data_IF_227571075001
#
_entry.id   IF_227571075001
#
_cell.length_a   1.000
_cell.length_b   1.000
_cell.length_c   1.000
_cell.angle_alpha   90.00
_cell.angle_beta   90.00
_cell.angle_gamma   90.00
#
_symmetry.space_group_name_H-M   'P 1'
#
loop_
_entity.id
_entity.type
_entity.pdbx_description
1 polymer ?
#
# COMPACT_ATOMS: atom_id res chain seq x y z
N UNK A 1 24.54 -11.64 -33.57
CA UNK A 1 24.33 -10.15 -32.74
C UNK A 1 23.44 -11.23 -31.71
N UNK A 2 23.39 -10.78 -30.87
CA UNK A 2 22.88 -12.03 -29.33
C UNK A 2 21.32 -11.48 -29.37
N UNK A 3 20.35 -12.31 -29.03
CA UNK A 3 18.55 -12.37 -28.97
C UNK A 3 19.10 -11.63 -27.68
N UNK A 4 20.00 -10.76 -26.98
CA UNK A 4 19.18 -9.94 -26.06
C UNK A 4 19.15 -8.52 -26.29
N UNK A 5 18.73 -8.20 -27.70
CA UNK A 5 17.78 -6.69 -28.18
C UNK A 5 16.98 -7.06 -29.63
N UNK A 6 15.89 -7.26 -29.21
CA UNK A 6 15.18 -7.67 -29.77
C UNK A 6 14.14 -6.29 -29.15
N UNK A 7 13.86 -5.29 -30.20
CA UNK A 7 13.11 -4.02 -30.11
C UNK A 7 11.59 -5.02 -29.46
N UNK A 8 11.23 -5.67 -30.26
CA UNK A 8 9.45 -6.30 -29.83
C UNK A 8 10.01 -7.20 -28.41
N UNK A 9 10.74 -7.35 -27.67
CA UNK A 9 10.52 -8.04 -26.05
C UNK A 9 11.33 -6.52 -25.20
N UNK A 10 10.60 -6.47 -23.95
CA UNK A 10 10.72 -5.57 -23.81
C UNK A 10 12.16 -5.92 -22.48
N UNK A 11 12.70 -4.64 -22.34
CA UNK A 11 13.72 -4.87 -21.43
C UNK A 11 13.65 -5.61 -20.11
N UNK A 12 14.68 -6.88 -19.54
CA UNK A 12 14.07 -7.31 -18.58
C UNK A 12 14.30 -6.53 -17.06
N UNK A 13 13.17 -6.88 -16.67
CA UNK A 13 13.06 -5.32 -15.69
C UNK A 13 13.49 -6.28 -14.02
N UNK A 14 13.67 -6.18 -13.17
CA UNK A 14 13.86 -6.95 -12.01
C UNK A 14 13.77 -5.64 -10.82
N UNK A 15 12.40 -5.74 -10.03
CA UNK A 15 12.46 -4.71 -8.93
C UNK A 15 13.46 -5.04 -7.60
N UNK A 16 14.70 -5.76 -7.66
CA UNK A 16 15.16 -6.30 -6.56
C UNK A 16 16.10 -5.56 -7.03
N UNK A 17 16.84 -5.24 -8.09
CA UNK A 17 18.10 -4.77 -8.53
C UNK A 17 17.93 -2.91 -8.27
N UNK A 18 16.57 -2.66 -7.93
CA UNK A 18 16.32 -1.26 -7.49
C UNK A 18 15.70 -1.06 -5.89
N UNK A 19 16.11 -2.25 -4.81
CA UNK A 19 15.48 -2.16 -4.14
C UNK A 19 16.19 -2.03 -2.58
N UNK A 20 17.87 -1.64 -3.07
CA UNK A 20 19.09 -1.26 -2.01
C UNK A 20 18.71 -0.31 -1.55
N UNK A 21 19.54 -0.19 -0.64
CA UNK A 21 19.58 1.43 0.34
C UNK A 21 20.81 2.39 -0.53
N UNK A 22 21.29 2.09 -1.74
CA UNK A 22 22.54 2.86 -2.52
C UNK A 22 21.29 3.59 -2.97
N UNK A 23 22.48 4.83 -3.25
CA UNK A 23 21.23 5.70 -4.30
C UNK A 23 21.51 5.70 -5.87
N UNK A 24 20.74 4.62 -5.84
CA UNK A 24 20.49 4.30 -7.84
C UNK A 24 20.37 5.74 -8.47
N UNK A 25 19.41 6.52 -8.26
CA UNK A 25 19.44 8.03 -8.90
C UNK A 25 19.18 9.40 -7.96
N UNK A 26 19.34 10.13 -8.01
CA UNK A 26 18.96 11.41 -7.41
C UNK A 26 17.53 11.44 -7.04
N UNK A 27 17.07 11.46 -5.94
CA UNK A 27 15.26 11.84 -5.89
C UNK A 27 14.85 13.04 -6.20
N UNK A 28 13.98 12.99 -7.26
CA UNK A 28 13.49 14.65 -7.69
C UNK A 28 14.17 14.53 -9.28
N UNK A 29 14.74 13.18 -9.60
CA UNK A 29 15.66 13.34 -11.31
C UNK A 29 15.22 12.61 -11.94
N UNK A 30 14.21 12.98 -13.48
CA UNK A 30 14.08 12.37 -14.53
C UNK A 30 14.39 10.37 -14.18
N UNK A 31 15.90 10.55 -14.22
CA UNK A 31 15.96 8.94 -13.89
C UNK A 31 15.32 8.21 -12.91
N UNK A 32 15.46 8.94 -11.61
CA UNK A 32 14.38 8.84 -10.32
C UNK A 32 12.56 8.32 -11.02
N UNK A 33 12.15 8.84 -11.26
CA UNK A 33 10.95 9.42 -11.75
C UNK A 33 10.59 7.86 -12.75
N UNK A 34 12.02 7.47 -13.61
CA UNK A 34 12.11 5.82 -14.36
C UNK A 34 11.90 5.03 -14.11
N UNK A 35 13.02 4.90 -12.77
CA UNK A 35 12.56 3.74 -12.06
C UNK A 35 11.11 4.19 -10.88
N UNK A 36 10.57 4.53 -10.36
CA UNK A 36 9.49 4.97 -9.74
C UNK A 36 8.52 4.53 -10.91
N UNK A 37 7.91 4.79 -12.04
CA UNK A 37 7.52 4.09 -13.05
C UNK A 37 7.21 2.89 -13.27
N UNK A 38 9.01 2.10 -13.91
CA UNK A 38 8.81 0.54 -14.11
C UNK A 38 8.41 0.09 -12.27
N UNK A 39 8.69 0.70 -10.96
CA UNK A 39 8.32 0.11 -9.88
C UNK A 39 6.74 0.19 -9.96
N UNK A 40 5.63 0.32 -11.14
CA UNK A 40 4.16 0.17 -10.84
C UNK A 40 3.89 1.93 -10.14
N UNK A 41 4.64 2.40 -10.01
CA UNK A 41 4.11 3.84 -9.11
C UNK A 41 3.40 5.30 -10.00
N UNK A 42 2.88 6.34 -9.64
CA UNK A 42 2.75 7.15 -10.75
C UNK A 42 3.82 8.75 -10.21
N UNK A 43 4.26 9.13 -11.18
CA UNK A 43 5.08 10.39 -11.09
C UNK A 43 4.29 11.50 -11.56
N UNK A 44 4.78 12.73 -11.25
CA UNK A 44 4.45 14.09 -11.06
C UNK A 44 5.50 15.13 -11.10
N UNK A 45 5.69 16.14 -11.87
CA UNK A 45 6.36 17.23 -11.34
C UNK A 45 5.72 18.35 -10.62
N UNK A 46 6.52 18.74 -9.83
CA UNK A 46 5.88 19.81 -9.47
C UNK A 46 5.40 21.24 -9.79
N UNK A 47 6.40 21.66 -11.06
CA UNK A 47 4.91 22.53 -11.77
C UNK A 47 3.88 21.72 -12.60
N UNK A 48 3.79 21.15 -12.41
CA UNK A 48 2.18 20.15 -13.15
C UNK A 48 1.21 20.46 -11.91
N UNK A 49 0.95 22.00 -11.73
CA UNK A 49 -0.21 22.69 -11.20
C UNK A 49 -1.36 23.03 -11.74
N UNK A 50 -2.72 22.52 -11.72
CA UNK A 50 -3.67 23.88 -12.40
C UNK A 50 -3.58 24.86 -12.22
N UNK A 51 -4.95 25.97 -12.64
CA UNK A 51 -5.15 26.91 -12.08
C UNK A 51 -6.09 27.00 -11.17
N UNK A 52 -6.20 25.84 -10.02
CA UNK A 52 -6.80 25.72 -9.04
C UNK A 52 -5.79 25.69 -7.82
N UNK A 53 -4.72 25.29 -8.63
CA UNK A 53 -3.12 24.79 -7.20
C UNK A 53 -3.61 23.43 -7.51
N UNK A 54 -4.12 22.29 -7.82
CA UNK A 54 -3.92 20.91 -7.91
C UNK A 54 -3.12 20.42 -8.78
N UNK A 55 -2.56 19.22 -8.03
CA UNK A 55 -1.36 18.39 -8.92
C UNK A 55 -2.03 17.45 -9.41
N UNK A 56 -2.56 17.22 -10.28
CA UNK A 56 -4.14 16.05 -10.75
C UNK A 56 -3.07 15.90 -12.43
N UNK A 57 -2.20 16.31 -12.63
CA UNK A 57 -1.49 15.32 -14.09
C UNK A 57 0.04 14.89 -13.02
N UNK A 58 -0.08 13.65 -13.89
CA UNK A 58 1.10 12.30 -13.46
C UNK A 58 0.82 11.42 -14.58
N UNK A 59 2.17 11.00 -15.07
CA UNK A 59 2.82 9.90 -16.19
C UNK A 59 2.46 8.56 -14.70
N UNK A 60 1.66 7.66 -15.53
CA UNK A 60 1.52 6.45 -15.38
C UNK A 60 1.83 5.54 -16.74
N UNK A 61 2.86 3.82 -16.70
CA UNK A 61 3.40 2.95 -17.22
C UNK A 61 2.30 2.43 -17.43
N UNK A 62 1.72 1.96 -18.53
CA UNK A 62 0.69 1.28 -19.23
C UNK A 62 2.14 -0.03 -19.84
N UNK A 63 1.49 -1.33 -19.07
CA UNK A 63 1.88 -2.51 -19.82
C UNK A 63 1.42 -2.47 -21.23
N UNK A 64 2.11 -3.99 -21.69
CA UNK A 64 1.88 -4.30 -22.62
C UNK A 64 0.76 -5.26 -21.66
N UNK A 65 -0.31 -5.57 -23.42
CA UNK A 65 -1.56 -6.38 -23.85
C UNK A 65 -1.08 -7.06 -25.23
N UNK A 66 -1.16 -8.56 -24.75
CA UNK A 66 -0.86 -9.05 -25.93
C UNK A 66 -2.45 -9.86 -26.24
N UNK A 67 -2.29 -10.38 -27.81
CA UNK A 67 -3.16 -11.01 -28.45
C UNK A 67 -4.61 -10.25 -28.12
N UNK A 68 -4.75 -9.00 -28.52
CA UNK A 68 -5.81 -7.80 -28.42
C UNK A 68 -6.59 -8.25 -29.78
N UNK A 69 -8.00 -8.54 -29.95
CA UNK A 69 -8.66 -8.45 -31.48
C UNK A 69 -9.33 -7.10 -31.98
N UNK A 70 -9.02 -6.14 -32.75
CA UNK A 70 -9.66 -5.48 -33.39
C UNK A 70 -11.33 -5.33 -32.99
N UNK A 71 -11.95 -4.82 -32.49
CA UNK A 71 -12.97 -4.60 -32.18
C UNK A 71 -13.62 -4.01 -32.78
N UNK A 72 -15.03 -4.38 -33.34
CA UNK A 72 -16.28 -3.19 -33.87
C UNK A 72 -16.71 -2.51 -32.92
N UNK A 73 -16.40 -1.27 -33.91
CA UNK A 73 -16.52 0.80 -33.25
C UNK A 73 -15.15 0.70 -32.89
N UNK A 74 -14.24 0.10 -32.10
CA UNK A 74 -13.23 0.52 -31.88
C UNK A 74 -12.64 1.81 -32.88
N UNK A 75 -11.39 2.71 -32.78
CA UNK A 75 -10.82 3.48 -33.10
C UNK A 75 -10.20 2.98 -34.40
N UNK A 76 -9.35 1.79 -34.30
CA UNK A 76 -8.60 0.98 -35.15
C UNK A 76 -9.80 0.35 -36.38
N UNK A 77 -10.61 0.02 -35.96
CA UNK A 77 -11.41 -0.37 -36.90
C UNK A 77 -12.81 0.46 -37.72
N UNK A 78 -12.45 2.21 -37.11
CA UNK A 78 -13.02 3.13 -37.71
C UNK A 78 -11.95 3.77 -38.76
N UNK A 79 -10.57 3.34 -38.56
CA UNK A 79 -9.71 3.82 -39.22
C UNK A 79 -10.05 2.95 -40.28
N UNK A 80 -10.75 1.92 -40.43
CA UNK A 80 -10.65 0.76 -41.66
C UNK A 80 -9.96 -0.54 -41.43
N UNK A 81 -9.00 -0.86 -40.14
CA UNK A 81 -8.55 -2.07 -39.96
C UNK A 81 -9.31 -3.62 -39.72
N UNK A 82 -9.32 -4.49 -40.38
CA UNK A 82 -10.34 -5.54 -40.09
C UNK A 82 -10.96 -5.75 -39.20
N UNK A 83 -12.16 -5.57 -38.36
CA UNK A 83 -12.31 -6.70 -37.38
C UNK A 83 -11.90 -7.85 -36.95
N UNK A 84 -11.46 -8.18 -36.01
CA UNK A 84 -10.87 -9.38 -35.66
C UNK A 84 -9.22 -9.63 -35.57
N UNK A 85 -8.31 -8.48 -36.54
CA UNK A 85 -7.12 -8.48 -36.62
C UNK A 85 -6.21 -8.47 -35.18
N UNK A 86 -5.60 -9.23 -34.92
CA UNK A 86 -4.60 -9.11 -33.84
C UNK A 86 -3.42 -8.55 -33.71
N UNK A 87 -3.54 -7.83 -32.69
CA UNK A 87 -2.18 -7.00 -31.72
C UNK A 87 -1.99 -6.82 -30.88
N UNK A 88 -0.90 -7.02 -30.51
CA UNK A 88 -0.55 -6.67 -29.01
C UNK A 88 -0.30 -5.27 -28.89
N UNK A 89 -0.76 -4.37 -27.88
CA UNK A 89 -0.70 -3.20 -27.58
C UNK A 89 0.55 -2.83 -26.52
N UNK A 90 1.41 -2.39 -27.06
CA UNK A 90 3.02 -2.41 -26.16
C UNK A 90 2.78 -1.08 -25.17
N UNK A 91 4.04 -1.55 -23.97
CA UNK A 91 4.37 -0.83 -22.87
C UNK A 91 4.68 0.76 -23.75
N UNK A 92 4.05 1.49 -23.35
CA UNK A 92 4.29 2.74 -22.65
C UNK A 92 4.10 3.73 -21.57
N UNK A 93 4.57 4.74 -21.90
CA UNK A 93 3.97 5.94 -20.44
C UNK A 93 2.72 6.91 -21.01
N UNK A 94 1.89 6.75 -20.32
CA UNK A 94 0.22 7.77 -20.46
C UNK A 94 0.70 9.02 -19.46
N UNK A 95 0.11 10.12 -19.88
CA UNK A 95 0.33 11.40 -19.12
C UNK A 95 -1.39 11.52 -18.79
N UNK A 96 -1.57 11.51 -17.64
CA UNK A 96 -3.20 11.72 -17.01
C UNK A 96 -3.37 13.19 -17.29
N UNK A 97 -4.12 13.71 -17.77
CA UNK A 97 -4.11 15.69 -17.99
C UNK A 97 -5.13 16.14 -16.77
N UNK A 98 -5.35 17.19 -16.67
CA UNK A 98 -5.46 18.07 -15.66
C UNK A 98 -6.95 17.56 -15.60
N UNK A 99 -7.63 17.06 -16.96
CA UNK A 99 -9.15 16.73 -16.85
C UNK A 99 -8.87 15.15 -16.59
N UNK A 100 -8.18 14.54 -16.50
CA UNK A 100 -8.54 13.18 -16.25
C UNK A 100 -8.14 12.20 -17.65
N UNK A 101 -8.11 12.79 -18.65
CA UNK A 101 -7.92 12.14 -19.66
C UNK A 101 -6.59 11.66 -19.87
N UNK A 102 -6.47 10.47 -20.52
CA UNK A 102 -4.77 9.76 -20.76
C UNK A 102 -4.28 10.27 -22.18
N UNK A 103 -3.16 10.30 -22.35
CA UNK A 103 -2.75 10.53 -23.47
C UNK A 103 -1.08 9.94 -23.45
N UNK A 104 -0.93 9.11 -24.63
CA UNK A 104 0.17 8.74 -24.87
C UNK A 104 1.61 10.09 -24.70
N UNK A 105 2.74 9.63 -23.68
CA UNK A 105 3.55 10.79 -23.44
C UNK A 105 5.49 10.28 -24.05
N UNK A 106 5.93 11.47 -24.35
CA UNK A 106 7.43 11.36 -24.75
C UNK A 106 8.11 12.30 -23.56
N UNK A 107 9.24 12.60 -23.38
CA UNK A 107 9.77 12.94 -22.39
C UNK A 107 10.08 14.47 -23.47
N UNK A 108 10.39 15.43 -22.91
CA UNK A 108 11.03 16.91 -23.64
C UNK A 108 12.06 17.24 -23.20
N UNK A 109 13.06 17.98 -23.27
CA UNK A 109 14.54 18.47 -22.84
C UNK A 109 14.14 18.65 -21.73
N UNK A 110 12.94 19.62 -21.00
CA UNK A 110 12.71 20.15 -20.21
C UNK A 110 12.52 19.00 -18.97
N UNK A 111 11.91 17.81 -19.30
CA UNK A 111 11.35 16.81 -18.39
C UNK A 111 12.51 16.11 -18.13
N UNK A 112 13.57 16.00 -19.07
CA UNK A 112 14.89 14.90 -18.41
C UNK A 112 15.50 15.93 -17.86
N UNK A 113 15.89 16.93 -17.59
CA UNK A 113 16.68 17.78 -17.08
C UNK A 113 16.11 18.47 -15.77
N UNK A 114 14.44 17.98 -15.36
CA UNK A 114 14.27 18.65 -14.06
C UNK A 114 14.68 17.49 -12.91
N UNK A 115 14.44 18.52 -11.63
CA UNK A 115 14.98 17.59 -10.44
C UNK A 115 13.37 17.94 -9.60
N UNK A 116 12.40 18.09 -10.38
CA UNK A 116 11.06 18.32 -9.94
C UNK A 116 10.09 17.40 -9.63
N UNK A 117 10.64 16.12 -9.71
CA UNK A 117 9.98 14.90 -9.88
C UNK A 117 9.48 14.40 -8.66
N UNK A 118 7.58 14.31 -8.20
CA UNK A 118 7.43 13.61 -7.24
C UNK A 118 6.68 12.06 -7.16
N UNK A 119 6.55 11.67 -6.41
CA UNK A 119 5.57 10.45 -5.98
C UNK A 119 4.07 11.26 -6.45
N UNK A 120 2.83 10.37 -7.10
CA UNK A 120 1.56 10.97 -7.38
C UNK A 120 0.57 9.74 -6.25
N UNK A 121 0.73 10.09 -5.07
CA UNK A 121 0.01 9.24 -3.95
C UNK A 121 -1.29 8.93 -4.41
N UNK A 122 -1.20 7.67 -4.65
CA UNK A 122 -2.45 6.56 -4.92
C UNK A 122 -3.66 7.02 -4.28
N UNK A 123 -4.93 7.79 -4.39
CA UNK A 123 -5.81 7.80 -3.43
C UNK A 123 -6.32 6.48 -2.77
N UNK A 124 -5.83 5.38 -3.44
CA UNK A 124 -6.14 3.54 -2.77
C UNK A 124 -4.87 2.90 -2.42
N UNK A 125 -3.55 3.87 -2.35
CA UNK A 125 -2.22 2.80 -2.10
C UNK A 125 -2.44 4.07 -1.08
N UNK A 126 -2.93 3.43 0.60
CA UNK A 126 -2.87 4.25 1.23
C UNK A 126 -1.78 5.23 1.70
N UNK A 127 -1.54 5.96 2.45
CA UNK A 127 -0.27 6.80 2.10
C UNK A 127 0.56 6.15 3.08
N UNK A 128 2.24 6.27 2.85
CA UNK A 128 3.17 5.88 3.65
C UNK A 128 3.02 5.75 5.30
N UNK A 129 2.56 4.53 5.86
CA UNK A 129 1.92 4.52 7.05
C UNK A 129 2.52 5.29 8.48
N UNK A 130 1.54 6.35 8.53
CA UNK A 130 1.90 7.65 9.42
C UNK A 130 2.38 7.10 11.06
N UNK A 131 1.73 5.81 11.76
CA UNK A 131 2.26 5.31 12.18
C UNK A 131 2.45 3.82 12.60
N UNK A 132 3.28 3.10 12.92
CA UNK A 132 3.43 1.45 12.63
C UNK A 132 3.71 1.20 13.90
N UNK A 133 3.15 -0.08 14.54
CA UNK A 133 3.70 -0.71 15.39
C UNK A 133 3.67 -2.78 15.05
N UNK A 134 5.23 -3.18 15.23
CA UNK A 134 5.59 -4.16 15.29
C UNK A 134 5.31 -5.21 16.48
N UNK A 135 4.76 -6.29 16.97
CA UNK A 135 4.51 -7.30 18.02
C UNK A 135 4.76 -8.61 17.90
N UNK A 136 5.23 -9.29 18.36
CA UNK A 136 4.70 -11.15 18.74
C UNK A 136 3.87 -10.94 19.44
N UNK A 137 2.86 -11.80 19.66
CA UNK A 137 1.38 -12.17 20.16
C UNK A 137 1.45 -13.75 20.42
N UNK A 138 1.26 -14.14 21.47
CA UNK A 138 1.33 -15.36 21.77
C UNK A 138 -0.41 -15.72 22.70
N UNK A 139 -1.60 -15.54 21.95
CA UNK A 139 -2.73 -15.75 22.59
C UNK A 139 -2.98 -16.20 24.10
N UNK A 140 -3.73 -15.87 24.59
CA UNK A 140 -4.91 -16.87 25.90
C UNK A 140 -6.14 -16.73 25.68
N UNK A 141 -6.78 -17.54 26.11
CA UNK A 141 -8.68 -17.59 26.46
C UNK A 141 -8.05 -17.29 27.83
N UNK A 142 -9.05 -16.48 27.99
CA UNK A 142 -9.42 -15.21 28.88
C UNK A 142 -11.10 -16.26 28.80
N UNK A 143 -11.50 -17.45 29.60
CA UNK A 143 -12.99 -18.66 29.16
C UNK A 143 -14.09 -17.65 29.69
N UNK A 144 -13.98 -16.98 30.85
CA UNK A 144 -15.17 -16.14 31.56
C UNK A 144 -15.95 -15.14 30.72
N UNK A 145 -15.04 -14.61 29.86
CA UNK A 145 -15.24 -13.48 29.44
C UNK A 145 -15.40 -13.68 27.76
N UNK A 146 -14.94 -15.15 27.15
CA UNK A 146 -15.00 -15.42 25.82
C UNK A 146 -13.38 -14.11 25.41
N UNK A 147 -12.66 -14.07 25.62
CA UNK A 147 -11.78 -13.16 25.26
C UNK A 147 -10.76 -14.00 24.78
N UNK A 148 -9.72 -14.06 23.53
CA UNK A 148 -8.42 -14.26 22.89
C UNK A 148 -7.47 -13.11 22.54
N UNK A 149 -6.68 -13.24 23.16
CA UNK A 149 -6.13 -12.30 23.54
C UNK A 149 -4.50 -12.15 24.61
N UNK A 150 -3.68 -10.96 24.89
CA UNK A 150 -3.15 -11.11 25.85
C UNK A 150 -2.68 -9.13 25.88
N UNK A 151 -2.02 -8.92 27.02
CA UNK A 151 -1.53 -7.98 27.52
C UNK A 151 0.17 -8.30 28.14
N UNK A 152 0.69 -6.43 28.05
CA UNK A 152 2.13 -6.92 28.52
C UNK A 152 2.66 -7.38 29.94
N UNK A 153 1.53 -7.66 30.66
CA UNK A 153 1.34 -8.36 31.82
C UNK A 153 1.83 -9.45 31.87
N UNK A 154 1.39 -10.45 31.13
CA UNK A 154 2.21 -11.55 30.44
C UNK A 154 3.50 -11.46 29.73
N UNK A 155 4.36 -12.03 30.78
CA UNK A 155 6.05 -12.04 30.56
C UNK A 155 6.01 -12.63 29.32
N UNK A 156 6.66 -12.52 28.35
CA UNK A 156 6.92 -13.25 26.95
C UNK A 156 5.64 -13.37 25.98
N UNK A 157 4.45 -13.10 26.43
CA UNK A 157 3.07 -13.45 25.68
C UNK A 157 3.35 -12.18 24.39
N UNK A 158 3.42 -10.61 24.97
CA UNK A 158 3.50 -9.76 24.15
C UNK A 158 4.53 -8.98 24.23
N UNK A 159 5.10 -8.90 22.95
CA UNK A 159 6.67 -8.53 22.62
C UNK A 159 6.60 -7.52 21.69
N UNK A 160 6.78 -6.52 22.22
CA UNK A 160 7.16 -5.09 21.31
C UNK A 160 8.20 -5.86 20.05
N UNK A 161 8.57 -5.09 18.71
CA UNK A 161 9.43 -6.00 17.75
C UNK A 161 9.76 -4.29 17.16
N UNK A 162 11.76 -4.04 16.97
CA UNK A 162 12.19 -3.29 15.85
C UNK A 162 12.15 -2.41 16.93
N UNK A 163 12.18 -0.78 16.04
CA UNK A 163 12.46 0.26 17.25
C UNK A 163 11.65 0.64 18.29
N UNK A 164 10.31 0.02 19.08
CA UNK A 164 9.81 0.04 20.09
C UNK A 164 9.98 -0.93 20.71
N UNK A 165 11.21 -2.25 20.85
CA UNK A 165 11.19 -3.25 21.88
C UNK A 165 11.51 -2.79 23.22
N UNK A 166 11.93 -2.07 23.10
CA UNK A 166 12.31 -1.57 24.93
C UNK A 166 11.43 -0.97 25.30
N UNK A 167 10.47 -0.43 24.74
CA UNK A 167 9.10 0.38 25.24
C UNK A 167 8.34 -0.73 26.29
N UNK A 168 8.90 -0.61 27.29
CA UNK A 168 7.81 -1.25 28.75
C UNK A 168 6.84 -0.24 28.83
N UNK A 169 5.65 -0.38 28.06
CA UNK A 169 4.50 -0.01 28.35
C UNK A 169 3.39 -0.50 28.42
N UNK A 170 2.23 -0.27 29.03
CA UNK A 170 0.96 -1.08 28.99
C UNK A 170 0.32 -1.42 27.79
N UNK A 171 0.01 -2.16 27.01
CA UNK A 171 -0.58 -2.29 25.82
C UNK A 171 -1.08 -3.55 26.11
N UNK A 172 -2.36 -3.75 25.50
CA UNK A 172 -3.44 -5.02 25.28
C UNK A 172 -4.16 -5.13 23.90
N UNK A 173 -4.22 -6.15 23.19
CA UNK A 173 -5.07 -6.87 22.11
C UNK A 173 -5.93 -8.24 22.46
N UNK A 174 -7.37 -7.61 22.37
CA UNK A 174 -8.27 -8.94 22.36
C UNK A 174 -9.09 -8.93 21.75
N UNK A 175 -9.66 -10.32 20.64
CA UNK A 175 -11.05 -10.42 20.04
C UNK A 175 -11.96 -10.74 21.21
N UNK A 176 -13.35 -10.01 21.24
CA UNK A 176 -14.12 -10.51 21.80
C UNK A 176 -15.11 -11.56 20.92
N UNK A 177 -15.21 -12.90 21.09
CA UNK A 177 -16.49 -13.54 20.88
C UNK A 177 -18.01 -12.87 21.11
N UNK A 178 -18.15 -11.96 22.40
CA UNK A 178 -19.57 -11.53 22.01
C UNK A 178 -19.37 -10.05 21.80
N UNK A 179 -18.61 -9.21 21.38
CA UNK A 179 -19.10 -8.05 20.62
C UNK A 179 -18.62 -8.53 18.94
N UNK A 180 -17.71 -9.38 18.43
CA UNK A 180 -17.12 -9.80 17.39
C UNK A 180 -16.39 -8.68 17.11
N UNK A 181 -15.44 -8.53 17.58
CA UNK A 181 -14.32 -7.66 17.64
C UNK A 181 -13.24 -7.52 18.09
N UNK A 182 -12.51 -6.95 17.69
CA UNK A 182 -11.06 -6.66 17.82
C UNK A 182 -10.63 -5.33 18.23
N UNK A 183 -9.95 -5.63 19.83
CA UNK A 183 -10.04 -4.08 20.65
C UNK A 183 -8.34 -4.20 20.85
N UNK A 184 -8.35 -2.85 20.58
CA UNK A 184 -6.34 -2.46 20.97
C UNK A 184 -6.27 -1.47 22.02
N UNK A 185 -5.58 -1.33 23.45
CA UNK A 185 -5.18 -0.32 23.70
C UNK A 185 -3.90 -0.26 23.99
N UNK A 186 -3.95 1.12 23.73
CA UNK A 186 -2.31 1.55 23.38
C UNK A 186 -2.62 3.09 24.23
N UNK A 187 -2.99 3.51 25.01
CA UNK A 187 -2.80 4.32 25.77
C UNK A 187 -1.93 5.25 25.88
N UNK A 188 -0.61 3.57 26.58
CA UNK A 188 0.34 4.15 27.07
C UNK A 188 1.64 4.25 25.84
N UNK A 189 1.24 3.91 24.27
CA UNK A 189 2.24 4.04 23.54
C UNK A 189 2.04 5.11 22.70
N UNK A 190 2.54 6.38 23.53
CA UNK A 190 2.26 7.95 23.30
C UNK A 190 2.99 8.07 21.71
N UNK A 191 3.73 7.04 21.14
CA UNK A 191 4.34 7.45 20.10
C UNK A 191 2.65 7.17 18.57
N UNK A 192 2.17 6.57 19.29
CA UNK A 192 1.26 6.54 17.94
C UNK A 192 -0.48 7.14 18.64
N UNK A 193 0.19 8.54 19.57
CA UNK A 193 -0.88 9.90 19.09
C UNK A 193 -1.39 10.05 17.86
N UNK A 194 -3.19 10.21 17.65
CA UNK A 194 -3.41 10.51 16.44
C UNK A 194 -3.63 9.24 15.78
N UNK A 195 -3.73 8.06 16.06
CA UNK A 195 -4.22 6.93 15.19
C UNK A 195 -5.70 6.56 15.01
N UNK A 196 -6.57 7.58 16.13
CA UNK A 196 -7.60 6.97 16.64
C UNK A 196 -8.97 7.41 14.79
N UNK A 197 -8.46 8.47 14.57
CA UNK A 197 -9.47 8.34 13.21
C UNK A 197 -8.50 8.31 11.78
N UNK A 198 -7.60 7.16 12.46
CA UNK A 198 -6.78 6.81 11.00
C UNK A 198 -7.64 5.00 10.37
N UNK A 199 -7.24 4.49 9.57
CA UNK A 199 -7.46 3.41 8.76
C UNK A 199 -6.32 2.59 9.80
N UNK A 200 -6.19 1.30 9.50
CA UNK A 200 -5.61 0.35 10.15
C UNK A 200 -5.60 -0.70 9.07
N UNK A 201 -4.38 -1.36 8.76
CA UNK A 201 -4.38 -2.27 8.20
C UNK A 201 -3.41 -3.27 8.73
N UNK A 202 -3.18 -4.54 9.21
CA UNK A 202 -2.78 -5.50 9.59
C UNK A 202 -2.35 -6.52 9.14
N UNK A 203 -0.99 -6.65 9.14
CA UNK A 203 0.03 -7.89 8.54
C UNK A 203 0.19 -9.22 9.15
N UNK A 204 -0.45 -10.17 9.19
CA UNK A 204 0.22 -11.92 9.87
C UNK A 204 0.63 -12.66 8.86
N UNK A 205 1.80 -13.16 8.74
CA UNK A 205 2.59 -13.64 7.88
C UNK A 205 2.47 -13.74 6.62
N UNK A 206 2.46 -12.26 6.26
CA UNK A 206 2.45 -11.65 4.95
C UNK A 206 1.22 -11.54 4.66
N UNK A 207 -0.01 -11.94 5.06
CA UNK A 207 -1.40 -11.88 4.25
C UNK A 207 -1.78 -10.12 5.32
N UNK A 208 -2.36 -9.74 4.55
CA UNK A 208 -2.70 -8.20 4.63
C UNK A 208 -4.76 -8.15 5.02
N UNK A 209 -4.45 -7.92 5.99
CA UNK A 209 -6.54 -7.49 6.79
C UNK A 209 -6.75 -6.49 7.01
N UNK A 210 -7.49 -5.73 6.17
CA UNK A 210 -7.52 -4.47 6.01
C UNK A 210 -9.41 -4.20 7.18
N UNK A 211 -8.89 -3.81 8.40
CA UNK A 211 -9.78 -3.35 9.68
C UNK A 211 -10.39 -2.36 9.00
N UNK A 212 -10.18 -1.15 8.17
CA UNK A 212 -11.09 -0.34 7.95
C UNK A 212 -10.85 0.87 9.18
N UNK A 213 -11.65 1.54 9.51
CA UNK A 213 -11.65 2.80 10.39
C UNK A 213 -12.16 2.05 11.82
N UNK A 214 -11.58 2.77 13.11
CA UNK A 214 -12.12 2.27 14.54
C UNK A 214 -13.70 2.62 14.35
N UNK A 215 -14.30 1.28 15.08
CA UNK A 215 -15.71 1.62 15.51
C UNK A 215 -15.98 2.54 16.27
N UNK A 216 -17.01 3.46 16.44
CA UNK A 216 -16.99 4.57 17.75
C UNK A 216 -18.03 3.88 18.74
N UNK A 217 -18.14 3.18 19.53
CA UNK A 217 -19.00 3.16 20.04
C UNK A 217 -18.35 3.05 22.21
N UNK A 218 -16.93 3.49 22.29
CA UNK A 218 -16.99 3.83 23.64
C UNK A 218 -16.79 5.14 24.48
N UNK A 219 -16.52 5.49 25.30
CA UNK A 219 -16.59 6.66 25.53
C UNK A 219 -14.52 7.12 26.22
N UNK A 220 -14.23 6.07 25.78
CA UNK A 220 -12.38 6.07 25.57
C UNK A 220 -11.85 6.37 24.02
N UNK A 221 -10.78 7.84 24.06
CA UNK A 221 -10.16 8.10 22.90
C UNK A 221 -9.38 6.65 22.64
N UNK A 222 -8.82 6.00 23.51
CA UNK A 222 -7.19 5.47 23.79
C UNK A 222 -7.91 3.78 22.90
N UNK A 223 -9.17 3.19 23.25
CA UNK A 223 -9.44 2.05 23.24
C UNK A 223 -10.09 2.10 21.36
N UNK A 224 -8.94 1.36 20.81
CA UNK A 224 -8.93 1.55 19.26
C UNK A 224 -10.21 -0.55 19.07
N UNK A 225 -11.42 -0.10 19.07
CA UNK A 225 -12.31 -1.14 18.62
C UNK A 225 -12.57 -1.41 17.02
N UNK A 226 -12.67 -2.87 16.54
CA UNK A 226 -12.21 -2.73 15.08
C UNK A 226 -13.38 -4.26 14.82
N UNK A 227 -14.51 -3.94 13.98
CA UNK A 227 -15.02 -4.90 13.52
C UNK A 227 -15.49 -5.03 12.03
N UNK A 228 -16.35 -6.18 12.00
CA UNK A 228 -16.44 -6.61 10.35
C UNK A 228 -15.28 -7.67 9.89
N UNK A 229 -15.18 -8.25 9.10
CA UNK A 229 -14.66 -9.82 8.39
C UNK A 229 -13.64 -10.00 8.37
N UNK A 230 -12.60 -8.90 8.23
CA UNK A 230 -11.56 -9.23 8.62
C UNK A 230 -10.66 -9.22 10.07
N UNK A 231 -11.48 -8.44 10.86
CA UNK A 231 -11.37 -8.88 12.06
C UNK A 231 -12.01 -9.89 12.76
N UNK A 232 -12.78 -10.52 12.51
CA UNK A 232 -13.37 -11.77 12.48
C UNK A 232 -12.26 -12.99 12.14
N UNK A 233 -11.41 -12.67 11.19
CA UNK A 233 -10.48 -13.67 10.46
C UNK A 233 -9.01 -13.91 11.51
N UNK A 234 -9.32 -12.31 11.85
CA UNK A 234 -7.68 -11.96 12.94
C UNK A 234 -8.26 -12.99 14.51
N UNK A 235 -9.55 -12.90 14.56
CA UNK A 235 -10.00 -13.38 15.98
C UNK A 235 -10.38 -14.78 15.71
N UNK A 236 -10.42 -15.57 14.75
CA UNK A 236 -10.11 -17.06 14.62
C UNK A 236 -8.31 -17.65 14.74
N UNK A 237 -7.68 -16.28 14.37
CA UNK A 237 -6.62 -17.01 14.42
C UNK A 237 -5.62 -16.34 16.17
N UNK A 238 -6.36 -15.88 16.24
CA UNK A 238 -6.12 -15.41 18.03
C UNK A 238 -6.78 -16.39 19.11
N UNK A 239 -8.04 -16.66 18.33
CA UNK A 239 -8.87 -18.77 19.10
C UNK A 239 -7.49 -19.84 18.93
N UNK A 240 -6.10 -19.42 17.99
CA UNK A 240 -5.29 -20.57 18.08
C UNK A 240 -4.16 -20.47 19.35
N UNK A 241 -4.95 -20.33 20.60
CA UNK A 241 -3.70 -20.06 21.70
C UNK A 241 -2.78 -21.26 21.49
N UNK A 242 -1.57 -20.52 22.37
CA UNK A 242 -0.43 -20.94 22.30
C UNK A 242 1.03 -20.91 21.26
N UNK A 243 -0.07 -20.71 19.74
CA UNK A 243 0.83 -19.99 18.43
C UNK A 243 1.32 -18.84 18.83
N UNK A 244 2.42 -18.57 18.40
CA UNK A 244 3.09 -16.83 18.41
C UNK A 244 2.92 -16.78 17.17
N UNK A 245 1.81 -15.61 16.92
CA UNK A 245 1.64 -14.41 15.30
C UNK A 245 2.84 -13.52 15.87
N UNK A 246 3.13 -13.00 14.41
CA UNK A 246 3.73 -11.57 14.02
C UNK A 246 2.92 -10.68 13.63
N UNK A 247 2.35 -9.66 14.11
CA UNK A 247 1.35 -8.56 13.80
C UNK A 247 2.40 -7.39 13.07
N UNK A 248 2.12 -7.11 12.34
CA UNK A 248 2.40 -5.48 11.79
C UNK A 248 0.82 -4.36 11.44
N UNK A 249 1.16 -3.64 12.19
CA UNK A 249 0.05 -2.85 12.51
C UNK A 249 0.09 -1.55 11.82
N UNK A 250 -0.28 -1.12 10.71
CA UNK A 250 0.05 -0.56 9.90
C UNK A 250 -0.89 0.82 9.56
N UNK A 251 -0.91 2.29 9.97
CA UNK A 251 -1.78 2.88 10.13
C UNK A 251 -2.03 4.17 9.43
N UNK A 252 -3.05 4.38 8.81
CA UNK A 252 -3.12 4.82 7.24
C UNK A 252 -3.78 6.52 7.29
N UNK A 253 -3.23 7.50 6.60
CA UNK A 253 -4.35 8.91 6.74
C UNK A 253 -5.47 8.31 5.59
#
# INVERSE_FOLDING_TARGET
>A
MSDVINPEHECPFDPKHYQCDCFIAPVGSFSWALIQLKLRKRVTRSVWVNCQGNNEMYLAITPRVNNLAVEEGSAYAVDGVAVGTQYDYLTHIDLRNEHGNFVPWQPTQEDMMACDWGLKVRPDVPASPKHTLIFDITPLEMVSERYWGVTTNYEGKLVMVGDHAEANKYFEIFWSANHNELSMDLEALTFLDGVEDKKLIITIDGIKYDLGYRFKDTTSDSDLSYIGIEAEKIGDLLKQTGKTYRFHCEWYD
#
